data_IF_558248680869
#
_entry.id   IF_558248680869
#
_cell.length_a   1.000
_cell.length_b   1.000
_cell.length_c   1.000
_cell.angle_alpha   90.00
_cell.angle_beta   90.00
_cell.angle_gamma   90.00
#
_symmetry.space_group_name_H-M   'P 1'
#
loop_
_entity.id
_entity.type
_entity.pdbx_description
1 polymer ?
#
# COMPACT_ATOMS: atom_id res chain seq x y z
N UNK A 1 39.91 -9.97 -1.97
CA UNK A 1 38.38 -10.89 -1.95
C UNK A 1 37.76 -9.35 -1.06
N UNK A 2 36.16 -9.44 -2.14
CA UNK A 2 35.20 -8.32 -1.38
C UNK A 2 34.69 -8.59 -0.18
N UNK A 3 35.35 -8.14 1.06
CA UNK A 3 34.18 -8.48 2.30
C UNK A 3 32.77 -8.32 1.87
N UNK A 4 31.99 -9.01 1.96
CA UNK A 4 30.78 -9.19 1.88
C UNK A 4 30.13 -8.57 3.29
N UNK A 5 30.09 -7.29 3.19
CA UNK A 5 29.84 -6.40 4.49
C UNK A 5 28.16 -6.52 4.49
N UNK A 6 27.85 -6.90 5.50
CA UNK A 6 26.64 -7.07 5.81
C UNK A 6 26.12 -6.16 5.34
N UNK A 7 24.63 -6.02 4.28
CA UNK A 7 23.81 -5.40 4.28
C UNK A 7 23.01 -4.15 5.63
N UNK A 8 23.19 -2.67 4.88
CA UNK A 8 23.33 -1.71 5.97
C UNK A 8 21.71 -1.10 5.83
N UNK A 9 20.65 -0.95 7.06
CA UNK A 9 19.69 -1.06 6.32
C UNK A 9 19.07 0.23 7.02
N UNK A 10 18.24 1.15 6.72
CA UNK A 10 17.25 2.30 6.83
C UNK A 10 15.95 2.01 6.77
N UNK A 11 15.54 2.32 7.51
CA UNK A 11 13.83 2.47 8.23
C UNK A 11 13.11 3.39 8.65
N UNK A 12 11.75 4.05 7.18
CA UNK A 12 11.31 5.23 7.44
C UNK A 12 9.64 4.61 7.67
N UNK A 13 9.37 4.87 8.82
CA UNK A 13 8.01 4.92 9.18
C UNK A 13 6.85 6.23 8.52
N UNK A 14 5.92 6.16 7.86
CA UNK A 14 5.09 6.73 7.64
C UNK A 14 4.13 6.15 8.54
N UNK A 15 4.02 6.70 10.49
CA UNK A 15 3.31 5.49 11.16
C UNK A 15 2.03 6.10 11.11
N UNK A 16 1.24 7.51 11.45
CA UNK A 16 0.01 7.49 10.75
C UNK A 16 -0.93 6.85 9.85
N UNK A 17 0.12 6.64 8.77
CA UNK A 17 -0.64 6.42 7.74
C UNK A 17 -0.79 4.61 7.74
N UNK A 18 0.24 3.85 8.37
CA UNK A 18 0.02 2.61 8.40
C UNK A 18 -0.84 2.46 9.55
N UNK A 19 -1.26 3.10 10.67
CA UNK A 19 -1.78 2.81 11.44
C UNK A 19 -3.78 2.95 10.75
N UNK A 20 -3.89 3.96 10.03
CA UNK A 20 -4.78 4.28 9.78
C UNK A 20 -5.71 3.10 8.77
N UNK A 21 -4.54 3.27 7.90
CA UNK A 21 -4.70 2.12 6.79
C UNK A 21 -5.02 0.80 6.91
N UNK A 22 -4.66 0.53 8.56
CA UNK A 22 -4.50 -1.04 9.05
C UNK A 22 -5.74 -0.94 9.57
N UNK A 23 -6.20 0.21 10.37
CA UNK A 23 -7.65 0.23 10.78
C UNK A 23 -8.87 0.15 9.28
N UNK A 24 -8.35 0.67 9.16
CA UNK A 24 -9.50 0.80 7.52
C UNK A 24 -9.39 -0.68 6.94
N UNK A 25 -8.36 -1.31 6.81
CA UNK A 25 -8.10 -2.79 6.46
C UNK A 25 -8.98 -3.77 7.06
N UNK A 26 -9.09 -3.45 8.53
CA UNK A 26 -9.80 -4.31 9.69
C UNK A 26 -11.30 -4.04 9.39
N UNK A 27 -11.78 -3.19 9.49
CA UNK A 27 -12.88 -2.78 10.20
C UNK A 27 -13.72 -1.69 8.61
N UNK A 28 -12.71 -1.63 7.43
CA UNK A 28 -13.70 -1.31 5.98
C UNK A 28 -13.19 -0.28 5.84
N UNK A 29 -13.66 0.18 4.43
CA UNK A 29 -12.56 1.74 4.02
C UNK A 29 -13.82 2.43 4.62
N UNK A 30 -13.06 3.24 4.93
CA UNK A 30 -12.83 4.88 5.46
C UNK A 30 -13.27 4.80 6.94
N UNK A 31 -13.23 3.77 7.71
CA UNK A 31 -13.53 3.66 9.17
C UNK A 31 -12.75 4.19 10.38
N UNK A 32 -11.24 4.61 9.87
CA UNK A 32 -10.64 5.53 10.38
C UNK A 32 -11.26 7.05 10.26
N UNK A 33 -11.17 7.47 9.20
CA UNK A 33 -12.38 8.95 8.90
C UNK A 33 -13.60 8.52 9.62
N UNK A 34 -14.38 7.91 9.64
CA UNK A 34 -15.79 8.01 10.38
C UNK A 34 -15.71 7.79 12.19
N UNK A 35 -14.64 7.01 12.49
CA UNK A 35 -14.60 7.17 13.99
C UNK A 35 -13.65 7.96 14.49
N UNK A 36 -12.98 8.51 14.02
CA UNK A 36 -11.33 9.89 13.91
C UNK A 36 -11.97 10.82 15.22
N UNK A 37 -13.29 11.61 15.30
CA UNK A 37 -13.52 12.23 15.93
C UNK A 37 -13.95 11.70 17.41
N UNK A 38 -14.45 10.24 17.06
CA UNK A 38 -14.50 9.94 18.53
C UNK A 38 -13.35 9.05 19.30
N UNK A 39 -12.77 8.55 18.47
CA UNK A 39 -10.96 7.88 18.53
C UNK A 39 -10.30 9.38 19.07
N UNK A 40 -10.65 10.43 18.84
CA UNK A 40 -9.93 11.93 19.34
C UNK A 40 -10.53 12.05 20.36
N UNK A 41 -11.91 12.24 20.72
CA UNK A 41 -12.74 12.32 22.04
C UNK A 41 -12.12 11.54 22.72
N UNK A 42 -12.19 10.46 23.03
CA UNK A 42 -12.58 9.28 23.85
C UNK A 42 -11.71 8.17 23.21
N UNK A 43 -10.23 7.18 23.43
CA UNK A 43 -10.57 6.31 22.96
C UNK A 43 -10.56 5.12 23.12
N UNK A 44 -10.75 5.59 24.53
CA UNK A 44 -11.64 4.06 25.96
C UNK A 44 -13.15 3.94 25.75
N UNK A 45 -13.59 4.74 25.23
CA UNK A 45 -15.06 4.05 24.91
C UNK A 45 -15.15 2.78 24.37
N UNK A 46 -15.88 2.16 25.19
CA UNK A 46 -16.29 0.48 24.85
C UNK A 46 -16.24 -0.10 23.00
N UNK A 47 -16.79 0.59 22.86
CA UNK A 47 -17.04 0.23 21.33
C UNK A 47 -15.36 0.73 20.35
N UNK A 48 -14.80 1.60 20.67
CA UNK A 48 -13.88 2.69 19.89
C UNK A 48 -12.58 1.44 20.30
N UNK A 49 -12.50 1.19 21.90
CA UNK A 49 -11.42 0.43 22.33
C UNK A 49 -11.54 -1.02 21.99
N UNK A 50 -12.16 -1.50 21.57
CA UNK A 50 -12.57 -2.70 20.83
C UNK A 50 -12.03 -2.88 19.72
N UNK A 51 -12.45 -1.72 18.55
CA UNK A 51 -12.04 -1.82 17.22
C UNK A 51 -10.49 -1.29 17.40
N UNK A 52 -9.68 -0.73 18.07
CA UNK A 52 -8.19 -0.24 18.03
C UNK A 52 -7.55 -1.49 18.14
N UNK A 53 -8.30 -2.66 19.57
CA UNK A 53 -7.51 -3.80 19.79
C UNK A 53 -7.46 -4.20 18.65
N UNK A 54 -8.44 -4.65 17.46
CA UNK A 54 -8.05 -5.48 16.30
C UNK A 54 -7.83 -5.23 15.40
N UNK A 55 -7.12 -3.42 15.53
CA UNK A 55 -6.53 -3.25 14.44
C UNK A 55 -5.29 -2.67 14.95
N UNK A 56 -4.34 -3.45 16.03
CA UNK A 56 -3.30 -2.83 16.98
C UNK A 56 -2.60 -3.33 15.36
N UNK A 57 -1.63 -2.56 14.95
CA UNK A 57 -0.02 -2.83 14.34
C UNK A 57 0.88 -3.59 14.92
N UNK A 58 1.32 -4.44 14.33
CA UNK A 58 2.65 -5.12 14.65
C UNK A 58 3.86 -5.05 15.01
N UNK A 59 4.17 -3.85 15.40
CA UNK A 59 5.71 -3.11 15.35
C UNK A 59 6.66 -4.14 14.86
N UNK A 60 6.60 -4.92 16.07
CA UNK A 60 7.50 -6.63 15.99
C UNK A 60 7.62 -6.72 14.28
N UNK A 61 7.10 -7.24 13.50
CA UNK A 61 6.73 -7.63 12.51
C UNK A 61 7.31 -6.91 11.55
N UNK A 62 6.99 -5.71 11.49
CA UNK A 62 7.53 -4.91 10.81
C UNK A 62 9.24 -4.48 11.02
N UNK A 63 9.49 -4.18 12.24
CA UNK A 63 10.93 -4.28 12.21
C UNK A 63 11.84 -5.48 11.65
N UNK A 64 11.02 -6.86 12.32
CA UNK A 64 12.40 -7.99 11.87
C UNK A 64 12.01 -8.04 10.37
N UNK A 65 10.52 -8.22 10.13
CA UNK A 65 11.09 -7.93 8.20
C UNK A 65 12.41 -7.06 7.85
N UNK A 66 12.27 -6.30 8.12
CA UNK A 66 13.24 -4.86 7.44
C UNK A 66 14.44 -5.40 8.21
N UNK A 67 14.75 -5.80 9.30
CA UNK A 67 16.32 -6.90 9.77
C UNK A 67 16.31 -8.18 8.98
N UNK A 68 15.47 -8.74 8.30
CA UNK A 68 15.95 -9.88 7.48
C UNK A 68 16.50 -9.13 5.65
N UNK A 69 16.97 -8.31 5.89
CA UNK A 69 17.53 -7.58 4.53
C UNK A 69 18.93 -7.15 4.60
N UNK A 70 19.39 -7.30 6.27
CA UNK A 70 20.35 -6.74 7.20
C UNK A 70 20.71 -5.86 8.64
N UNK A 71 21.74 -5.18 8.60
CA UNK A 71 21.59 -4.64 10.22
C UNK A 71 21.04 -3.25 9.80
N UNK A 72 20.01 -3.43 11.01
CA UNK A 72 19.40 -2.26 11.03
C UNK A 72 20.36 -0.49 11.55
N UNK A 73 20.40 0.25 10.66
CA UNK A 73 21.49 1.46 11.05
C UNK A 73 20.66 2.27 11.85
N UNK A 74 19.39 2.57 11.03
CA UNK A 74 18.85 3.78 11.61
C UNK A 74 17.24 3.44 11.24
N UNK A 75 16.74 3.39 12.20
CA UNK A 75 15.11 3.43 12.22
C UNK A 75 14.12 4.52 12.68
N UNK A 76 13.63 5.50 12.08
CA UNK A 76 12.87 6.13 12.62
C UNK A 76 10.86 6.01 11.85
N UNK A 77 9.82 6.43 13.00
CA UNK A 77 8.61 6.72 12.88
C UNK A 77 8.01 8.18 13.22
N UNK A 78 7.64 8.56 11.99
CA UNK A 78 6.94 9.79 12.03
C UNK A 78 5.58 9.45 11.73
N UNK A 79 5.16 10.32 13.41
CA UNK A 79 3.28 10.38 14.00
C UNK A 79 3.22 12.21 14.44
N UNK A 80 2.25 12.03 14.93
CA UNK A 80 1.33 12.76 15.98
C UNK A 80 1.63 11.86 17.16
N UNK A 81 3.06 12.04 17.85
CA UNK A 81 3.08 11.07 19.03
C UNK A 81 2.03 11.97 20.29
N UNK A 82 1.37 13.51 19.87
CA UNK A 82 0.97 13.21 21.13
C UNK A 82 -0.63 12.79 21.07
N UNK A 83 -1.34 12.25 19.68
CA UNK A 83 -2.68 11.78 19.52
C UNK A 83 -2.74 10.34 20.28
N UNK A 84 -3.76 9.72 20.95
CA UNK A 84 -3.59 9.18 22.09
C UNK A 84 -3.44 7.17 21.63
N UNK A 85 -4.17 7.63 20.04
CA UNK A 85 -3.77 5.95 19.37
C UNK A 85 -1.95 5.74 19.16
N UNK A 86 -1.40 6.65 18.88
CA UNK A 86 -0.12 7.02 18.38
C UNK A 86 0.96 6.64 19.74
N UNK A 87 -0.10 7.22 20.88
CA UNK A 87 1.12 6.95 22.05
C UNK A 87 1.01 5.57 22.69
N UNK A 88 0.15 4.90 22.23
CA UNK A 88 0.40 3.22 22.88
C UNK A 88 1.33 2.77 22.27
N UNK A 89 1.52 3.02 21.31
CA UNK A 89 2.90 2.58 20.38
C UNK A 89 4.59 3.15 21.01
N UNK A 90 4.73 4.47 21.71
CA UNK A 90 5.66 4.57 21.50
C UNK A 90 6.70 3.47 22.92
N UNK A 91 6.18 3.03 23.42
CA UNK A 91 6.98 2.12 24.41
C UNK A 91 7.35 0.91 23.41
N UNK A 92 6.69 0.29 22.81
CA UNK A 92 7.23 -0.60 21.96
C UNK A 92 8.05 -0.22 20.09
N UNK A 93 7.70 0.63 20.19
CA UNK A 93 8.93 1.60 19.06
C UNK A 93 10.17 2.07 19.85
N UNK A 94 10.14 2.70 20.97
CA UNK A 94 11.51 3.03 21.60
C UNK A 94 11.99 1.55 22.11
N UNK A 95 11.85 0.55 22.50
CA UNK A 95 12.13 -1.30 23.33
C UNK A 95 12.70 -1.00 22.04
N UNK A 96 12.35 -1.01 20.71
CA UNK A 96 13.32 -1.62 19.52
C UNK A 96 13.95 -0.95 18.61
N UNK A 97 13.89 0.39 19.75
CA UNK A 97 15.59 1.27 19.32
C UNK A 97 15.29 1.78 18.20
N UNK A 98 13.53 2.74 17.92
CA UNK A 98 13.00 3.40 17.01
C UNK A 98 13.08 4.48 17.13
N UNK A 99 13.64 5.65 17.03
CA UNK A 99 13.49 7.15 16.72
C UNK A 99 12.47 7.84 16.69
N UNK A 100 11.81 8.46 17.45
CA UNK A 100 10.00 8.79 17.57
C UNK A 100 10.24 10.31 16.95
N UNK A 101 9.94 10.80 15.54
CA UNK A 101 9.90 12.00 15.04
C UNK A 101 8.16 12.54 15.21
N UNK A 102 8.39 13.89 16.26
CA UNK A 102 7.39 14.43 16.32
C UNK A 102 6.87 15.25 15.14
N UNK A 103 5.36 14.85 14.94
CA UNK A 103 4.92 16.19 13.92
C UNK A 103 3.86 16.68 14.45
N UNK A 104 3.76 17.82 14.45
CA UNK A 104 2.40 18.67 14.98
C UNK A 104 1.94 19.15 13.54
N UNK A 105 0.57 19.04 14.00
CA UNK A 105 -0.51 19.28 13.12
C UNK A 105 -0.69 20.73 12.76
N UNK A 106 0.36 21.32 11.90
CA UNK A 106 0.02 22.41 11.36
C UNK A 106 -1.43 23.33 10.60
N UNK A 107 -1.52 24.02 11.67
CA UNK A 107 -2.86 24.54 10.84
C UNK A 107 -2.72 24.97 9.37
N UNK A 108 -3.60 24.10 8.71
CA UNK A 108 -4.35 24.79 6.95
C UNK A 108 -3.05 24.24 6.10
N UNK A 109 -1.65 24.41 6.36
CA UNK A 109 -1.04 24.13 5.21
C UNK A 109 0.06 22.49 5.27
N UNK A 110 -0.34 21.42 6.37
CA UNK A 110 0.43 20.66 6.78
C UNK A 110 0.03 19.52 6.23
N UNK A 111 -1.25 19.00 4.95
CA UNK A 111 -1.55 17.75 4.87
C UNK A 111 -0.35 16.97 4.46
N UNK A 112 0.66 17.52 3.96
CA UNK A 112 1.98 16.46 3.70
C UNK A 112 3.49 16.73 4.42
N UNK A 113 2.97 17.39 5.66
CA UNK A 113 3.78 17.65 6.40
C UNK A 113 4.54 15.96 6.96
N UNK A 114 3.89 15.49 7.18
CA UNK A 114 5.19 14.14 7.83
C UNK A 114 5.57 13.43 6.13
N UNK A 115 5.15 13.51 5.28
CA UNK A 115 5.87 13.18 3.74
C UNK A 115 7.21 13.62 3.64
N UNK A 116 7.19 15.10 3.46
CA UNK A 116 7.76 15.92 3.06
C UNK A 116 9.29 16.15 4.38
N UNK A 117 9.09 15.80 5.22
CA UNK A 117 9.83 16.14 6.57
C UNK A 117 10.67 14.51 6.40
N UNK A 118 9.87 13.04 6.27
CA UNK A 118 10.66 11.75 6.07
C UNK A 118 11.40 11.88 4.90
N UNK A 119 10.61 12.16 4.16
CA UNK A 119 11.39 12.28 2.26
C UNK A 119 12.86 13.26 2.65
N UNK A 120 12.65 14.11 3.22
CA UNK A 120 13.62 14.97 3.37
C UNK A 120 14.93 14.71 4.15
N UNK A 121 14.72 13.84 5.60
CA UNK A 121 15.21 13.23 6.39
C UNK A 121 16.13 12.05 5.60
N UNK A 122 15.06 11.30 4.81
CA UNK A 122 15.94 10.16 4.13
C UNK A 122 16.79 10.19 3.14
N UNK A 123 16.92 11.42 2.45
CA UNK A 123 17.98 11.67 1.87
C UNK A 123 18.85 12.32 2.40
N UNK A 124 18.77 12.96 3.51
CA UNK A 124 19.98 13.52 4.24
C UNK A 124 20.93 12.71 4.89
N UNK A 125 20.09 11.44 5.45
CA UNK A 125 20.59 10.27 6.31
C UNK A 125 21.36 9.33 4.85
N UNK A 126 21.29 9.12 3.89
CA UNK A 126 22.12 8.91 2.91
C UNK A 126 23.52 9.31 2.17
N UNK A 127 22.89 11.02 2.69
CA UNK A 127 24.47 11.75 2.30
C UNK A 127 25.42 11.47 3.68
N UNK A 128 24.97 11.37 5.24
CA UNK A 128 25.48 11.40 6.28
C UNK A 128 26.17 9.72 6.50
N UNK A 129 25.43 9.07 5.96
CA UNK A 129 25.70 7.59 5.88
C UNK A 129 26.07 6.89 4.78
N UNK A 130 26.60 7.03 4.31
CA UNK A 130 27.43 6.64 2.70
C UNK A 130 27.50 4.89 2.33
N UNK A 131 27.93 4.18 3.19
CA UNK A 131 27.62 2.90 3.51
C UNK A 131 25.99 2.44 3.70
N UNK A 132 25.09 3.52 3.70
CA UNK A 132 23.83 2.70 3.59
C UNK A 132 23.68 2.07 2.48
N UNK A 133 22.67 0.53 2.45
CA UNK A 133 22.99 -0.04 1.16
C UNK A 133 21.42 -0.32 0.84
N UNK A 134 20.28 -0.29 1.90
CA UNK A 134 18.84 -0.83 2.21
C UNK A 134 17.97 0.50 2.95
N UNK A 135 17.04 1.16 1.82
CA UNK A 135 15.87 1.73 2.97
C UNK A 135 14.49 1.14 2.67
N UNK A 136 14.11 1.02 3.42
CA UNK A 136 12.80 0.42 4.18
C UNK A 136 11.84 1.13 3.92
N UNK A 137 10.73 1.92 3.03
CA UNK A 137 9.79 2.98 3.38
C UNK A 137 8.44 2.15 3.85
N UNK A 138 8.04 2.19 4.86
CA UNK A 138 6.72 2.12 5.29
C UNK A 138 5.67 3.19 5.33
N UNK A 139 5.14 2.81 3.90
CA UNK A 139 3.52 3.79 3.56
C UNK A 139 3.09 3.17 2.92
N UNK A 140 2.01 3.77 2.81
CA UNK A 140 1.15 3.14 1.46
C UNK A 140 0.99 4.52 -0.07
N UNK A 141 1.04 5.90 0.80
CA UNK A 141 0.93 6.50 -0.20
C UNK A 141 1.73 6.90 -1.19
N UNK A 142 1.50 7.65 -2.53
CA UNK A 142 1.66 7.77 -4.16
C UNK A 142 3.04 8.81 -3.94
N UNK A 143 2.68 9.64 -2.84
CA UNK A 143 3.22 11.17 -2.74
C UNK A 143 4.88 10.53 -1.98
N UNK A 144 5.69 9.44 -1.81
CA UNK A 144 6.57 8.37 -1.62
C UNK A 144 7.03 8.34 -2.97
N UNK A 145 6.27 7.80 -4.31
CA UNK A 145 7.05 7.45 -5.25
C UNK A 145 8.32 8.36 -6.13
N UNK A 146 8.69 9.96 -5.50
CA UNK A 146 9.70 10.64 -6.09
C UNK A 146 11.13 10.18 -5.15
N UNK A 147 10.63 9.75 -3.07
CA UNK A 147 11.67 9.32 -2.50
C UNK A 147 12.24 7.92 -3.02
N UNK A 148 11.24 7.23 -3.54
CA UNK A 148 11.53 5.96 -3.72
C UNK A 148 12.50 5.78 -5.05
N UNK A 149 12.22 6.21 -5.98
CA UNK A 149 13.06 6.82 -7.70
C UNK A 149 14.22 7.76 -6.91
N UNK A 150 14.14 8.60 -6.24
CA UNK A 150 16.10 8.88 -5.33
C UNK A 150 16.45 8.28 -4.51
N UNK A 151 15.94 7.53 -3.77
CA UNK A 151 16.71 6.52 -3.31
C UNK A 151 17.63 5.55 -4.54
N UNK A 152 16.89 5.01 -5.76
CA UNK A 152 17.60 3.93 -6.60
C UNK A 152 18.30 4.83 -7.08
N UNK A 153 18.03 5.93 -7.47
CA UNK A 153 18.85 6.74 -8.21
C UNK A 153 20.48 6.92 -7.34
N UNK A 154 20.35 7.13 -6.31
CA UNK A 154 21.60 7.13 -5.05
C UNK A 154 22.26 5.59 -4.48
N UNK A 155 22.13 4.52 -5.85
CA UNK A 155 22.07 3.14 -5.50
C UNK A 155 22.02 2.83 -4.59
N UNK A 156 20.79 2.69 -3.45
CA UNK A 156 20.22 2.08 -2.89
C UNK A 156 19.56 1.23 -2.79
N UNK A 157 19.42 0.34 -2.39
CA UNK A 157 18.38 -0.67 -2.72
C UNK A 157 16.92 -0.34 -1.76
N UNK A 158 15.85 -0.44 -2.56
CA UNK A 158 14.44 0.55 -1.83
C UNK A 158 13.43 -0.63 -1.69
N UNK A 159 12.89 -1.18 -0.55
CA UNK A 159 11.78 -1.64 -0.05
C UNK A 159 10.72 -0.76 0.27
N UNK A 160 10.01 -1.13 -0.28
CA UNK A 160 8.61 -0.41 0.32
C UNK A 160 7.57 -1.92 0.96
N UNK A 161 6.84 -1.03 2.28
CA UNK A 161 5.89 -2.08 2.72
C UNK A 161 4.61 -1.17 3.29
N UNK A 162 3.38 -1.37 2.88
CA UNK A 162 2.14 -0.70 3.03
C UNK A 162 0.97 -1.88 3.19
N UNK A 163 0.26 -1.45 4.00
CA UNK A 163 -1.24 -2.56 4.08
C UNK A 163 -1.87 -2.39 2.45
N UNK A 164 -2.20 -4.00 2.28
CA UNK A 164 -3.30 -4.70 1.08
C UNK A 164 -4.06 -3.97 0.93
N UNK A 165 -4.33 -3.17 -0.59
CA UNK A 165 -5.29 -2.82 -0.90
C UNK A 165 -5.32 -1.27 -1.00
N UNK A 166 -4.64 -0.57 -0.12
CA UNK A 166 -4.61 0.98 0.59
C UNK A 166 -3.27 1.52 -0.06
N UNK A 167 -2.23 0.52 -0.27
CA UNK A 167 -1.01 1.14 -1.00
C UNK A 167 -0.72 1.24 -2.06
N UNK A 168 -0.51 2.39 -2.90
CA UNK A 168 -0.51 2.97 -4.14
C UNK A 168 0.44 1.89 -5.37
N UNK A 169 -0.12 1.69 -6.55
CA UNK A 169 0.93 0.44 -6.86
C UNK A 169 1.73 1.40 -7.66
N UNK A 170 1.29 2.94 -7.90
CA UNK A 170 3.05 3.01 -8.33
C UNK A 170 4.48 3.87 -7.21
N UNK A 171 4.02 3.57 -6.15
CA UNK A 171 4.86 3.19 -5.16
C UNK A 171 5.47 1.79 -5.08
N UNK A 172 4.41 0.76 -5.48
CA UNK A 172 5.52 -0.63 -5.30
C UNK A 172 6.09 -0.62 -7.24
N UNK A 173 5.67 -0.46 -7.54
CA UNK A 173 6.47 -0.10 -9.07
C UNK A 173 7.76 0.75 -8.89
N UNK A 174 7.90 1.73 -8.17
CA UNK A 174 9.01 2.50 -8.07
C UNK A 174 9.81 1.94 -7.13
N UNK A 175 9.95 1.01 -6.59
CA UNK A 175 10.57 0.09 -5.68
C UNK A 175 11.61 -1.10 -5.98
N UNK A 176 12.38 -1.89 -5.22
CA UNK A 176 12.99 -2.62 -5.80
C UNK A 176 12.16 -4.19 -5.67
N UNK A 177 11.61 -3.52 -4.02
CA UNK A 177 10.63 -4.57 -3.34
C UNK A 177 9.57 -4.43 -2.92
N UNK A 178 8.69 -4.76 -3.01
CA UNK A 178 7.25 -4.50 -1.74
C UNK A 178 6.96 -5.61 -1.08
N UNK A 179 6.52 -5.62 -0.21
CA UNK A 179 6.05 -6.16 0.77
C UNK A 179 4.58 -5.63 1.43
N UNK A 180 3.03 -6.71 1.33
CA UNK A 180 2.49 -6.16 2.03
C UNK A 180 2.14 -6.87 3.66
N UNK A 181 1.86 -5.40 4.35
CA UNK A 181 2.13 -5.69 6.01
C UNK A 181 1.06 -6.91 6.02
N UNK A 182 0.03 -7.02 5.09
CA UNK A 182 -0.92 -8.41 5.60
C UNK A 182 -0.24 -9.89 5.60
N UNK A 183 0.98 -9.54 4.96
CA UNK A 183 1.85 -10.86 4.67
C UNK A 183 2.86 -11.31 5.29
N UNK A 184 2.79 -10.47 6.22
CA UNK A 184 4.31 -10.51 7.42
C UNK A 184 4.23 -11.98 8.55
N UNK A 185 4.78 -12.79 8.32
CA UNK A 185 4.99 -13.27 9.29
C UNK A 185 4.31 -13.14 10.73
N UNK A 186 3.36 -13.35 11.43
CA UNK A 186 2.87 -12.92 12.89
C UNK A 186 1.37 -12.25 12.52
N UNK A 187 1.04 -11.68 11.55
CA UNK A 187 0.42 -10.49 11.26
C UNK A 187 -1.15 -11.17 11.20
N UNK A 188 -2.03 -11.13 11.45
CA UNK A 188 -3.26 -11.52 11.72
C UNK A 188 -4.27 -11.40 10.39
N UNK A 189 -4.32 -11.95 9.39
CA UNK A 189 -4.78 -11.36 8.17
C UNK A 189 -6.58 -11.17 8.56
N UNK A 190 -7.07 -10.10 8.30
CA UNK A 190 -8.72 -9.97 8.25
C UNK A 190 -9.07 -10.49 7.27
N UNK A 191 -10.39 -10.67 7.65
CA UNK A 191 -11.39 -12.09 6.67
C UNK A 191 -11.42 -11.61 5.70
N UNK A 192 -11.23 -11.66 4.28
CA UNK A 192 -11.71 -10.71 3.43
C UNK A 192 -13.46 -10.82 3.34
N UNK A 193 -13.67 -9.42 3.28
CA UNK A 193 -15.17 -9.12 2.91
C UNK A 193 -15.79 -10.27 2.29
N UNK A 194 -16.68 -11.03 2.64
CA UNK A 194 -17.89 -12.33 1.85
C UNK A 194 -18.79 -11.08 0.94
N UNK A 195 -18.15 -11.10 -0.34
CA UNK A 195 -18.76 -10.65 -1.58
C UNK A 195 -20.19 -10.85 -1.77
N UNK A 196 -21.37 -10.85 -0.63
CA UNK A 196 -22.54 -11.11 -1.16
C UNK A 196 -22.78 -10.59 -3.23
N UNK A 197 -22.39 -11.76 -3.68
CA UNK A 197 -23.17 -11.80 -4.47
C UNK A 197 -24.59 -11.33 -4.99
N UNK A 198 -25.33 -10.40 -4.85
CA UNK A 198 -26.23 -9.77 -4.78
C UNK A 198 -26.45 -10.56 -6.48
N UNK A 199 -27.48 -11.39 -6.16
CA UNK A 199 -28.17 -12.29 -7.46
C UNK A 199 -29.22 -11.14 -8.11
N UNK A 200 -28.65 -10.54 -9.09
CA UNK A 200 -29.26 -9.63 -10.14
C UNK A 200 -30.51 -10.67 -10.34
N UNK A 201 -32.01 -10.70 -9.79
CA UNK A 201 -32.87 -11.35 -10.40
C UNK A 201 -32.97 -10.86 -11.79
N UNK A 202 -33.08 -12.15 -12.33
CA UNK A 202 -34.03 -11.96 -13.96
C UNK A 202 -35.32 -11.02 -14.15
N UNK A 203 -35.87 -10.13 -14.22
CA UNK A 203 -37.70 -9.97 -13.91
C UNK A 203 -37.55 -9.25 -15.64
N UNK A 204 -38.18 -9.94 -16.51
CA UNK A 204 -38.68 -9.73 -17.75
C UNK A 204 -39.48 -8.51 -17.92
N UNK A 205 -39.88 -7.92 -18.58
CA UNK A 205 -41.63 -7.78 -18.75
C UNK A 205 -41.89 -6.38 -19.24
N UNK A 206 -41.89 -5.56 -20.36
CA UNK A 206 -42.62 -5.06 -21.22
C UNK A 206 -42.72 -3.17 -21.36
N UNK A 207 -42.83 -2.47 -22.32
CA UNK A 207 -42.84 -1.77 -23.12
C UNK A 207 -44.28 -1.07 -22.32
N UNK A 208 -44.21 0.83 -22.08
CA UNK A 208 -45.18 1.27 -22.51
C UNK A 208 -44.83 3.30 -23.00
N UNK A 209 -45.27 3.17 -24.00
CA UNK A 209 -44.74 4.69 -24.57
C UNK A 209 -45.75 5.28 -23.77
N UNK A 210 -45.19 6.73 -24.14
CA UNK A 210 -46.39 7.77 -23.94
C UNK A 210 -45.46 9.02 -23.62
N UNK A 211 -45.20 9.82 -24.56
CA UNK A 211 -45.84 11.13 -25.51
C UNK A 211 -46.05 12.52 -24.62
N UNK A 212 -45.55 13.48 -24.58
CA UNK A 212 -45.84 14.98 -24.89
C UNK A 212 -45.44 16.16 -23.94
N UNK A 213 -45.37 17.16 -24.48
CA UNK A 213 -45.42 18.40 -23.42
C UNK A 213 -44.17 19.41 -23.40
N UNK A 214 -44.20 19.90 -24.72
CA UNK A 214 -43.20 21.20 -24.91
C UNK A 214 -44.11 22.27 -24.05
N UNK A 215 -43.00 23.02 -23.04
CA UNK A 215 -43.52 24.68 -23.47
C UNK A 215 -42.45 25.52 -22.83
N UNK A 216 -42.12 26.81 -23.57
CA UNK A 216 -41.16 28.25 -23.55
C UNK A 216 -41.56 28.62 -22.81
N UNK A 217 -40.97 29.70 -22.05
CA UNK A 217 -41.15 30.89 -21.44
C UNK A 217 -39.91 31.60 -21.05
N UNK A 218 -39.93 32.59 -21.95
CA UNK A 218 -38.79 33.49 -22.24
C UNK A 218 -38.94 34.58 -21.44
N UNK A 219 -37.91 35.81 -20.91
CA UNK A 219 -37.85 36.95 -20.56
C UNK A 219 -36.78 37.21 -18.93
N UNK A 220 -35.59 37.86 -19.21
CA UNK A 220 -34.93 39.35 -19.40
C UNK A 220 -35.01 39.88 -18.27
N UNK A 221 -33.49 40.34 -18.00
CA UNK A 221 -33.04 41.74 -17.49
C UNK A 221 -33.74 42.21 -16.27
N UNK A 222 -31.97 42.85 -15.49
CA UNK A 222 -32.04 44.13 -14.46
C UNK A 222 -30.79 43.69 -13.34
N UNK A 223 -30.24 44.23 -13.97
CA UNK A 223 -29.08 45.12 -12.78
C UNK A 223 -28.38 45.10 -12.14
N UNK A 224 -27.43 44.89 -11.32
CA UNK A 224 -26.12 45.25 -10.95
C UNK A 224 -26.62 45.66 -9.65
N UNK A 225 -26.16 44.99 -7.59
CA UNK A 225 -25.76 45.90 -6.98
C UNK A 225 -24.49 44.67 -6.44
N UNK A 226 -23.27 44.99 -5.81
CA UNK A 226 -22.50 44.81 -5.05
C UNK A 226 -22.77 44.80 -3.84
N UNK A 227 -22.81 43.57 -2.74
CA UNK A 227 -22.66 43.91 -1.41
C UNK A 227 -21.59 42.81 -1.13
N UNK A 228 -20.74 42.97 -0.46
CA UNK A 228 -19.67 42.39 0.19
C UNK A 228 -19.76 41.98 1.85
N UNK A 229 -20.26 40.14 1.40
CA UNK A 229 -20.40 39.72 3.18
C UNK A 229 -19.78 39.04 3.27
N UNK A 230 -19.04 38.56 4.49
CA UNK A 230 -17.85 37.90 5.20
C UNK A 230 -18.57 36.03 4.78
N UNK A 231 -17.81 35.82 3.92
CA UNK A 231 -18.51 34.12 4.19
C UNK A 231 -17.31 33.75 5.01
N UNK A 232 -17.98 33.13 6.55
CA UNK A 232 -17.01 32.43 7.22
C UNK A 232 -16.50 30.71 6.82
N UNK A 233 -15.36 30.72 7.14
CA UNK A 233 -14.67 29.30 6.73
C UNK A 233 -15.10 28.08 7.63
N UNK A 234 -15.92 27.73 7.03
CA UNK A 234 -16.40 26.34 7.38
C UNK A 234 -17.02 25.47 5.96
N UNK A 235 -16.46 25.15 5.04
CA UNK A 235 -16.56 24.25 4.16
C UNK A 235 -16.26 24.28 3.07
N UNK A 236 -14.71 23.73 3.29
CA UNK A 236 -14.20 22.94 2.23
C UNK A 236 -14.33 21.71 2.73
N UNK A 237 -15.87 21.05 1.80
CA UNK A 237 -15.47 19.62 1.07
C UNK A 237 -14.71 18.57 1.09
N UNK A 238 -13.43 18.14 1.40
CA UNK A 238 -12.57 17.12 0.50
C UNK A 238 -13.48 16.85 -0.62
N UNK A 239 -12.67 17.52 -1.69
CA UNK A 239 -12.92 17.35 -2.80
C UNK A 239 -11.47 15.90 -3.15
N UNK A 240 -11.83 15.04 -2.77
CA UNK A 240 -11.03 13.50 -3.07
C UNK A 240 -10.73 13.92 -4.64
N UNK A 241 -10.20 14.41 -4.99
CA UNK A 241 -9.24 14.51 -6.76
C UNK A 241 -9.97 12.38 -6.70
N UNK A 242 -10.84 11.91 -7.41
CA UNK A 242 -10.96 10.86 -8.38
C UNK A 242 -9.87 10.80 -9.07
N UNK A 243 -8.87 10.19 -8.90
CA UNK A 243 -7.32 9.80 -9.51
C UNK A 243 -8.42 8.88 -10.57
N UNK A 244 -8.39 9.17 -11.79
CA UNK A 244 -9.15 8.41 -12.52
C UNK A 244 -8.86 6.81 -12.64
N UNK A 245 -10.07 6.18 -12.42
CA UNK A 245 -10.41 4.81 -12.57
C UNK A 245 -9.79 4.45 -13.62
N UNK A 246 -8.61 4.22 -13.83
CA UNK A 246 -7.85 2.86 -14.51
C UNK A 246 -9.01 1.91 -14.40
N UNK A 247 -9.34 1.31 -15.58
CA UNK A 247 -9.78 0.02 -15.45
C UNK A 247 -9.31 -1.09 -14.71
N UNK A 248 -10.32 -1.09 -13.84
CA UNK A 248 -9.45 -2.52 -12.78
C UNK A 248 -9.50 -3.50 -13.51
N UNK A 249 -8.01 -3.61 -14.03
CA UNK A 249 -7.82 -5.09 -14.65
C UNK A 249 -7.72 -6.32 -13.68
N UNK A 250 -8.49 -7.49 -14.21
CA UNK A 250 -8.76 -8.60 -12.96
C UNK A 250 -7.03 -8.75 -12.33
N UNK A 251 -6.85 -8.45 -11.21
CA UNK A 251 -5.52 -8.54 -10.72
C UNK A 251 -5.28 -10.08 -10.70
N UNK A 252 -5.56 -11.44 -11.44
CA UNK A 252 -5.71 -12.79 -12.00
C UNK A 252 -5.25 -12.73 -13.19
N UNK A 253 -5.94 -11.87 -14.13
CA UNK A 253 -5.36 -11.77 -15.51
C UNK A 253 -3.67 -10.98 -15.64
N UNK A 254 -3.83 -9.78 -14.62
CA UNK A 254 -2.66 -9.01 -14.49
C UNK A 254 -1.27 -10.09 -13.83
N UNK A 255 -1.44 -10.91 -13.06
CA UNK A 255 -0.08 -12.06 -12.91
C UNK A 255 -0.19 -12.91 -13.94
N UNK A 256 -1.01 -13.00 -14.32
CA UNK A 256 -1.24 -14.68 -15.37
C UNK A 256 -0.23 -13.73 -16.72
N UNK A 257 -0.59 -13.04 -16.70
CA UNK A 257 0.10 -12.04 -17.94
C UNK A 257 1.73 -11.77 -17.57
N UNK A 258 2.04 -11.64 -16.12
CA UNK A 258 3.19 -11.32 -15.57
C UNK A 258 4.03 -12.76 -15.91
N UNK A 259 3.28 -13.76 -15.35
CA UNK A 259 3.79 -14.75 -15.94
C UNK A 259 4.30 -15.70 -17.08
N UNK A 260 3.48 -15.22 -17.97
CA UNK A 260 3.83 -15.45 -19.49
C UNK A 260 5.42 -14.65 -20.01
N UNK A 261 4.93 -13.42 -19.24
CA UNK A 261 6.47 -12.27 -20.16
C UNK A 261 8.02 -13.31 -19.24
N UNK A 262 7.43 -13.31 -17.70
CA UNK A 262 8.91 -14.25 -16.63
C UNK A 262 9.39 -14.86 -17.42
N UNK A 263 8.73 -16.28 -18.21
CA UNK A 263 8.85 -17.48 -18.85
C UNK A 263 9.45 -16.85 -19.98
N UNK A 264 9.01 -16.10 -20.80
CA UNK A 264 9.67 -16.00 -22.08
C UNK A 264 10.67 -14.64 -22.16
N UNK A 265 11.36 -14.31 -20.96
CA UNK A 265 11.98 -13.53 -20.64
C UNK A 265 13.21 -14.71 -19.90
N UNK A 266 12.68 -15.70 -19.31
CA UNK A 266 13.68 -16.33 -18.27
C UNK A 266 14.49 -17.09 -19.62
N UNK A 267 13.50 -17.75 -20.13
CA UNK A 267 14.13 -18.75 -21.77
C UNK A 267 15.27 -18.52 -22.58
N UNK A 268 15.83 -17.16 -22.73
CA UNK A 268 16.65 -17.09 -23.59
C UNK A 268 18.02 -18.03 -23.22
N UNK A 269 18.01 -18.66 -21.81
CA UNK A 269 19.36 -19.36 -22.26
C UNK A 269 19.45 -20.76 -22.27
N UNK A 270 20.62 -21.25 -22.45
CA UNK A 270 20.31 -23.10 -22.86
C UNK A 270 19.45 -23.97 -22.53
N UNK A 271 18.95 -23.28 -21.69
CA UNK A 271 17.69 -24.41 -20.85
C UNK A 271 16.71 -23.92 -20.99
N UNK A 272 15.25 -24.48 -20.97
CA UNK A 272 13.74 -24.52 -21.87
C UNK A 272 13.63 -24.37 -20.14
N UNK A 273 14.12 -25.11 -18.67
CA UNK A 273 13.60 -25.24 -17.99
C UNK A 273 14.52 -24.41 -16.76
N UNK A 274 13.38 -23.69 -15.97
CA UNK A 274 13.67 -22.44 -15.09
C UNK A 274 13.33 -22.90 -13.96
N UNK A 275 14.04 -22.66 -12.69
CA UNK A 275 13.93 -22.69 -11.24
C UNK A 275 12.83 -21.99 -10.96
N UNK A 276 11.44 -22.45 -10.27
CA UNK A 276 10.21 -22.20 -9.66
C UNK A 276 11.02 -21.08 -9.22
N UNK A 277 11.74 -20.66 -8.01
CA UNK A 277 12.28 -19.47 -7.31
C UNK A 277 12.97 -18.48 -8.24
N UNK A 278 13.33 -18.60 -9.22
CA UNK A 278 14.01 -17.83 -10.31
C UNK A 278 12.83 -16.84 -11.31
N UNK A 279 11.91 -18.04 -11.38
CA UNK A 279 10.96 -16.98 -12.28
C UNK A 279 10.14 -16.24 -11.11
N UNK A 280 9.90 -16.61 -9.85
CA UNK A 280 9.31 -15.97 -9.19
C UNK A 280 10.01 -14.83 -8.93
N UNK A 281 11.05 -14.57 -8.62
CA UNK A 281 12.25 -13.84 -8.61
C UNK A 281 12.09 -12.53 -9.69
N UNK A 282 12.00 -13.10 -10.88
CA UNK A 282 12.04 -11.86 -12.09
C UNK A 282 10.55 -11.73 -12.17
N UNK A 283 9.50 -12.25 -11.54
CA UNK A 283 8.05 -11.76 -12.08
C UNK A 283 7.91 -10.75 -11.16
N UNK A 284 8.42 -10.75 -9.41
CA UNK A 284 8.78 -9.64 -8.80
C UNK A 284 9.85 -8.66 -9.06
N UNK A 285 10.80 -8.30 -10.06
CA UNK A 285 11.71 -7.41 -10.40
C UNK A 285 10.12 -6.60 -11.46
N UNK A 286 9.98 -7.37 -11.99
CA UNK A 286 9.06 -6.61 -13.06
C UNK A 286 7.60 -6.14 -12.77
N UNK A 287 7.19 -6.65 -11.74
CA UNK A 287 6.53 -5.83 -10.71
C UNK A 287 6.46 -6.19 -9.23
N UNK A 288 7.29 -5.51 -8.72
CA UNK A 288 7.27 -5.72 -7.10
C UNK A 288 5.55 -5.65 -6.06
N UNK A 289 5.02 -5.28 -6.57
CA UNK A 289 3.79 -6.09 -5.87
C UNK A 289 3.44 -7.10 -6.02
N UNK A 290 3.53 -7.98 -6.80
CA UNK A 290 3.42 -9.52 -7.12
C UNK A 290 3.73 -10.19 -6.13
N UNK A 291 2.42 -10.90 -5.13
CA UNK A 291 2.55 -11.65 -4.41
C UNK A 291 1.38 -13.01 -4.74
N UNK A 292 1.75 -13.87 -4.64
CA UNK A 292 1.12 -15.49 -5.09
C UNK A 292 -0.06 -15.30 -3.54
N UNK A 293 0.06 -15.30 -2.38
CA UNK A 293 -0.33 -14.99 -1.07
C UNK A 293 -2.20 -13.84 -1.70
N UNK A 294 -1.55 -12.64 -2.14
CA UNK A 294 -2.45 -11.34 -1.78
C UNK A 294 -3.71 -12.06 -3.41
N UNK A 295 -3.03 -12.90 -4.21
CA UNK A 295 -4.42 -13.84 -4.98
C UNK A 295 -5.31 -14.79 -4.57
N UNK A 296 -4.67 -15.53 -3.63
CA UNK A 296 -5.52 -16.33 -2.82
C UNK A 296 -4.61 -17.55 -2.60
N UNK A 297 -3.36 -17.86 -3.54
CA UNK A 297 -2.89 -18.80 -3.25
C UNK A 297 -1.72 -18.86 -2.30
N UNK A 298 -1.69 -20.36 -1.29
CA UNK A 298 -0.96 -20.24 -0.14
C UNK A 298 0.93 -20.17 -0.65
N UNK A 299 1.23 -20.86 -1.81
CA UNK A 299 2.24 -20.90 -2.28
C UNK A 299 2.56 -20.80 -4.05
N UNK A 300 3.95 -20.11 -4.45
CA UNK A 300 4.14 -19.86 -5.87
C UNK A 300 3.40 -21.56 -6.82
N UNK A 301 3.80 -22.35 -6.20
CA UNK A 301 4.10 -23.77 -6.80
C UNK A 301 2.22 -23.68 -6.99
N UNK A 302 1.09 -23.62 -6.22
CA UNK A 302 -0.16 -23.25 -6.27
C UNK A 302 -0.66 -22.17 -7.47
N UNK A 303 -0.09 -21.49 -7.10
CA UNK A 303 -0.15 -20.22 -8.30
C UNK A 303 0.49 -20.91 -10.11
N UNK A 304 1.21 -21.63 -9.81
CA UNK A 304 1.93 -22.01 -10.92
C UNK A 304 0.67 -23.20 -11.28
N UNK A 305 0.35 -24.19 -10.91
CA UNK A 305 -0.68 -25.35 -10.84
C UNK A 305 -2.01 -24.38 -11.50
N UNK A 306 -2.29 -23.63 -10.90
CA UNK A 306 -3.60 -22.94 -11.59
C UNK A 306 -3.71 -22.01 -12.80
N UNK A 307 -2.11 -21.87 -12.81
CA UNK A 307 -1.94 -21.40 -14.81
C UNK A 307 -1.32 -22.81 -15.17
N UNK A 308 -1.79 -23.30 -15.13
CA UNK A 308 -1.26 -24.52 -15.86
C UNK A 308 -1.78 -24.61 -17.61
N UNK A 309 -2.21 -23.57 -18.23
CA UNK A 309 -2.21 -23.09 -19.38
C UNK A 309 -1.07 -22.47 -19.96
N UNK A 310 -0.55 -21.93 -19.08
CA UNK A 310 0.59 -21.10 -19.55
C UNK A 310 2.12 -21.84 -19.19
N UNK A 311 2.00 -22.24 -17.68
CA UNK A 311 3.21 -23.01 -17.41
C UNK A 311 3.07 -24.55 -17.13
N UNK A 312 3.97 -25.40 -17.67
CA UNK A 312 4.30 -26.62 -17.30
C UNK A 312 5.47 -26.02 -15.78
N UNK A 313 4.74 -26.80 -14.80
CA UNK A 313 5.51 -26.94 -13.85
C UNK A 313 6.06 -29.08 -13.18
N UNK A 314 7.19 -29.56 -13.44
CA UNK A 314 7.84 -30.22 -12.83
C UNK A 314 8.22 -30.14 -11.24
N UNK A 315 7.65 -31.20 -10.38
CA UNK A 315 8.20 -31.09 -9.22
C UNK A 315 9.06 -32.43 -9.18
N UNK A 316 10.07 -32.66 -9.03
CA UNK A 316 11.37 -33.54 -8.58
C UNK A 316 12.05 -33.48 -7.29
N UNK A 317 11.48 -34.58 -6.25
CA UNK A 317 11.64 -34.50 -5.18
C UNK A 317 12.15 -32.29 -4.50
N UNK A 318 13.43 -32.33 -3.90
CA UNK A 318 13.17 -30.98 -3.60
C UNK A 318 13.26 -29.68 -4.84
N UNK A 319 13.54 -30.04 -6.21
CA UNK A 319 13.66 -28.93 -7.52
C UNK A 319 12.29 -29.01 -7.59
N UNK A 320 11.68 -27.84 -8.54
CA UNK A 320 11.05 -27.15 -8.71
C UNK A 320 10.81 -26.42 -10.29
N UNK A 321 10.84 -26.98 -11.14
CA UNK A 321 11.10 -26.76 -12.80
C UNK A 321 9.89 -25.84 -13.00
N UNK A 322 9.93 -25.15 -13.82
CA UNK A 322 9.19 -24.33 -14.61
C UNK A 322 9.43 -23.92 -15.99
N UNK A 323 8.86 -24.50 -17.22
CA UNK A 323 8.66 -24.05 -18.42
C UNK A 323 7.20 -23.61 -19.29
N UNK A 324 7.91 -22.45 -20.07
CA UNK A 324 6.25 -22.19 -20.83
C UNK A 324 5.75 -23.07 -21.24
N UNK A 325 4.53 -23.07 -21.73
CA UNK A 325 3.93 -24.53 -22.31
C UNK A 325 3.29 -24.02 -23.92
N UNK A 326 3.97 -24.80 -24.82
CA UNK A 326 4.02 -24.43 -25.88
C UNK A 326 2.06 -24.28 -26.70
#
# INVERSE_FOLDING_TARGET
>A
MAEHSDPRVAVYLDFDNIVMSWYDRVHGRNAYSRDRQRIMNDPTEPEIAERLAKATVDVGAIIDYAASFGSLMLTRAYADWSSPVNAEYRSQLVARAVDLVQLFPAAAYAKNGADIRLAVDTVEDMFRTPDLTHVVIVAGDSDFVPLAQRCRRLGRYVIAMGVAGSTAKSLAAACDEFEAYDNLPGVERPDAPTRTRTRRGQGGGQAASGNGGRSKGKGADGTAEAETTARTASDVADEVEDEGYDEIEDPQEAATRLLERALQLGGRGDSEWLHSSAVKSHMRRMDPSFSEKTLGYRTFSEFLKANSDIAVLEETGHERLVRARD
#
